data_IF_183369126645
#
_entry.id   IF_183369126645
#
_cell.length_a   1.000
_cell.length_b   1.000
_cell.length_c   1.000
_cell.angle_alpha   90.00
_cell.angle_beta   90.00
_cell.angle_gamma   90.00
#
_symmetry.space_group_name_H-M   'P 1'
#
loop_
_entity.id
_entity.type
_entity.pdbx_description
1 polymer ?
#
# COMPACT_ATOMS: atom_id res chain seq x y z
N UNK A 1 -11.83 15.88 -25.46
CA UNK A 1 -12.23 15.64 -27.45
C UNK A 1 -10.76 16.10 -27.54
N UNK A 2 -9.98 15.16 -27.90
CA UNK A 2 -8.95 15.55 -28.59
C UNK A 2 -9.21 15.65 -30.01
N UNK A 3 -8.70 16.72 -30.82
CA UNK A 3 -8.85 16.46 -32.63
C UNK A 3 -8.06 15.61 -32.81
N UNK A 4 -8.40 14.85 -33.81
CA UNK A 4 -7.48 14.13 -34.71
C UNK A 4 -7.52 14.97 -36.41
N UNK A 5 -6.02 15.80 -36.06
CA UNK A 5 -6.08 16.64 -37.71
C UNK A 5 -5.42 15.15 -38.72
N UNK A 6 -6.00 14.87 -39.55
CA UNK A 6 -5.13 14.41 -40.68
C UNK A 6 -4.43 15.67 -41.42
N UNK A 7 -2.91 15.54 -41.59
CA UNK A 7 -2.46 16.35 -42.84
C UNK A 7 -1.60 15.62 -43.38
N UNK A 8 -1.87 15.00 -44.69
CA UNK A 8 -1.33 14.52 -45.99
C UNK A 8 0.16 15.73 -46.32
N UNK A 9 1.71 15.06 -46.26
CA UNK A 9 2.23 15.74 -46.33
C UNK A 9 3.56 14.21 -47.84
N UNK A 10 3.82 14.76 -48.67
CA UNK A 10 4.85 13.53 -49.59
C UNK A 10 5.66 13.95 -49.80
N UNK A 11 6.89 13.67 -49.41
CA UNK A 11 8.39 13.57 -50.52
C UNK A 11 9.12 12.53 -49.89
N UNK A 12 10.25 12.41 -51.13
CA UNK A 12 10.81 11.29 -51.35
C UNK A 12 12.12 11.25 -50.52
N UNK A 13 12.81 9.73 -50.41
CA UNK A 13 14.46 9.75 -50.64
C UNK A 13 15.34 9.79 -49.48
N UNK A 14 15.70 8.84 -49.38
CA UNK A 14 17.09 8.97 -48.47
C UNK A 14 17.29 7.56 -47.76
N UNK A 15 18.62 7.26 -47.75
CA UNK A 15 18.63 5.70 -47.00
C UNK A 15 18.71 5.90 -45.25
N UNK A 16 17.99 5.28 -44.92
CA UNK A 16 18.21 5.09 -43.78
C UNK A 16 18.97 3.86 -43.22
N UNK A 17 20.49 4.48 -42.20
CA UNK A 17 21.07 3.50 -41.19
C UNK A 17 19.94 2.76 -40.29
N UNK A 18 19.53 1.91 -40.41
CA UNK A 18 18.59 1.11 -38.92
C UNK A 18 19.10 1.60 -37.79
N UNK A 19 19.25 2.23 -36.76
CA UNK A 19 19.00 2.43 -35.83
C UNK A 19 18.03 1.60 -35.05
N UNK A 20 18.48 0.96 -33.85
CA UNK A 20 17.44 0.34 -33.17
C UNK A 20 16.43 1.35 -32.99
N UNK A 21 15.31 1.56 -33.50
CA UNK A 21 14.37 2.76 -32.61
C UNK A 21 14.03 1.90 -31.52
N UNK A 22 13.83 2.81 -30.00
CA UNK A 22 13.31 2.72 -28.88
C UNK A 22 11.88 2.34 -28.84
N UNK A 23 11.38 1.06 -28.38
CA UNK A 23 10.05 0.62 -28.30
C UNK A 23 9.53 1.27 -27.24
N UNK A 24 8.66 2.05 -27.70
CA UNK A 24 7.83 3.33 -26.34
C UNK A 24 6.63 2.55 -26.06
N UNK A 25 6.07 1.15 -26.58
CA UNK A 25 5.24 0.61 -26.32
C UNK A 25 4.96 -0.09 -24.81
N UNK A 26 3.58 -0.02 -24.25
CA UNK A 26 3.28 -0.50 -22.74
C UNK A 26 2.23 -2.05 -23.16
N UNK A 27 2.50 -2.64 -21.69
CA UNK A 27 1.43 -3.46 -21.41
C UNK A 27 0.19 -3.36 -21.67
N UNK A 28 -0.80 -3.89 -21.94
CA UNK A 28 -1.89 -3.95 -22.73
C UNK A 28 -1.96 -3.70 -20.89
N UNK A 29 -3.21 -2.63 -20.57
CA UNK A 29 -4.12 -2.61 -19.09
C UNK A 29 -5.37 -1.76 -19.09
N UNK A 30 -6.10 -2.60 -18.50
CA UNK A 30 -7.33 -2.44 -18.91
C UNK A 30 -8.10 -1.34 -18.30
N UNK A 31 -7.20 -0.91 -17.08
CA UNK A 31 -7.40 0.61 -15.96
C UNK A 31 -7.32 1.20 -16.92
N UNK A 32 -6.31 1.46 -17.85
CA UNK A 32 -5.78 2.90 -18.17
C UNK A 32 -6.88 3.07 -19.81
N UNK A 33 -6.64 4.51 -20.13
CA UNK A 33 -7.34 4.45 -21.58
C UNK A 33 -6.20 4.47 -22.59
N UNK A 34 -5.78 3.38 -23.40
CA UNK A 34 -4.77 2.91 -24.09
C UNK A 34 -5.67 2.99 -26.10
N UNK A 35 -4.26 3.05 -26.86
CA UNK A 35 -4.44 2.73 -28.32
C UNK A 35 -3.87 1.94 -28.21
N UNK A 36 -4.28 1.00 -28.89
CA UNK A 36 -4.16 -0.11 -29.34
C UNK A 36 -3.69 0.01 -31.31
N UNK A 37 -2.41 -0.53 -31.72
CA UNK A 37 -2.35 -0.68 -32.95
C UNK A 37 -1.90 -2.24 -33.02
N UNK A 38 -2.77 -2.73 -34.10
CA UNK A 38 -2.51 -3.99 -34.45
C UNK A 38 -1.58 -4.25 -35.86
N UNK A 39 -0.59 -4.50 -35.93
CA UNK A 39 0.19 -4.73 -36.96
C UNK A 39 -0.02 -5.78 -37.97
N UNK A 40 0.13 -6.17 -39.08
CA UNK A 40 -0.24 -6.96 -40.37
C UNK A 40 0.30 -8.37 -39.88
N UNK A 41 1.31 -8.64 -38.78
CA UNK A 41 1.83 -9.94 -38.78
C UNK A 41 0.88 -10.63 -37.20
N UNK A 42 -0.12 -9.44 -36.92
CA UNK A 42 -0.92 -9.79 -35.65
C UNK A 42 -0.39 -9.18 -34.84
N UNK A 43 0.95 -9.04 -34.29
CA UNK A 43 1.34 -8.34 -33.06
C UNK A 43 0.77 -7.13 -32.77
N UNK A 44 0.50 -6.48 -31.59
CA UNK A 44 -0.33 -5.66 -30.78
C UNK A 44 0.70 -5.07 -29.97
N UNK A 45 0.89 -3.70 -30.23
CA UNK A 45 1.42 -2.72 -29.20
C UNK A 45 0.37 -1.54 -28.70
N UNK A 46 0.84 -1.19 -27.32
CA UNK A 46 -0.30 -0.20 -26.31
C UNK A 46 0.37 0.72 -26.28
N UNK A 47 -0.73 2.10 -26.29
CA UNK A 47 0.12 3.41 -25.62
C UNK A 47 -1.05 3.89 -24.60
N UNK A 48 -0.45 4.31 -23.59
CA UNK A 48 -1.22 5.09 -23.06
C UNK A 48 -1.97 5.94 -23.42
N UNK A 49 -3.00 7.02 -23.51
CA UNK A 49 -3.55 8.01 -24.35
C UNK A 49 -2.98 9.33 -23.87
N UNK A 50 -2.56 9.22 -22.58
CA UNK A 50 -2.28 10.64 -21.68
C UNK A 50 -0.41 10.91 -21.79
N UNK A 51 -0.09 9.70 -22.79
CA UNK A 51 1.72 9.89 -23.02
C UNK A 51 1.61 10.16 -24.70
N UNK A 52 0.18 9.96 -25.70
CA UNK A 52 0.42 10.15 -26.80
C UNK A 52 -0.21 11.20 -26.97
N UNK A 53 0.98 12.00 -27.97
CA UNK A 53 0.21 13.33 -28.11
C UNK A 53 -0.05 13.64 -29.72
N UNK A 54 0.51 12.65 -30.36
CA UNK A 54 -0.26 12.87 -31.88
C UNK A 54 0.22 11.40 -32.42
N UNK A 55 -0.67 10.98 -33.40
CA UNK A 55 -0.68 9.95 -34.29
C UNK A 55 -1.13 10.35 -35.85
N UNK A 56 0.25 10.41 -36.48
CA UNK A 56 0.25 10.75 -37.75
C UNK A 56 0.19 9.40 -38.62
N UNK A 57 -0.52 9.89 -39.63
CA UNK A 57 -0.55 8.32 -41.36
C UNK A 57 0.29 9.73 -42.01
N UNK A 58 0.75 8.69 -42.78
CA UNK A 58 1.81 9.07 -43.62
C UNK A 58 1.90 8.10 -44.71
N UNK A 59 2.49 7.91 -45.75
CA UNK A 59 1.65 7.17 -47.38
C UNK A 59 2.27 5.86 -46.72
N UNK A 60 3.38 5.65 -46.03
CA UNK A 60 3.64 4.59 -46.08
C UNK A 60 4.13 3.89 -44.59
N UNK A 61 3.76 4.97 -43.49
CA UNK A 61 3.82 5.11 -41.95
C UNK A 61 2.88 5.15 -41.09
N UNK A 62 3.24 4.74 -40.38
CA UNK A 62 1.93 5.19 -38.92
C UNK A 62 2.86 5.91 -37.69
N UNK A 63 3.07 6.96 -37.25
CA UNK A 63 4.00 7.12 -36.52
C UNK A 63 3.02 7.50 -34.82
N UNK A 64 4.09 6.90 -34.17
CA UNK A 64 2.94 7.68 -32.74
C UNK A 64 3.97 8.18 -31.92
N UNK A 65 3.54 9.77 -31.83
CA UNK A 65 4.42 10.53 -31.06
C UNK A 65 4.11 10.73 -29.63
N UNK A 66 5.23 10.75 -28.59
CA UNK A 66 4.93 10.72 -27.68
C UNK A 66 5.67 11.91 -27.00
N UNK A 67 6.16 11.77 -25.61
CA UNK A 67 6.74 12.31 -24.83
C UNK A 67 8.17 11.90 -24.32
N UNK A 68 8.23 10.66 -24.63
CA UNK A 68 9.26 9.90 -24.79
C UNK A 68 9.44 9.58 -25.48
N UNK A 69 9.30 9.71 -26.71
CA UNK A 69 9.78 9.56 -28.57
C UNK A 69 8.96 8.99 -29.20
N UNK A 70 9.54 9.00 -30.42
CA UNK A 70 8.25 8.49 -31.70
C UNK A 70 8.53 7.33 -31.68
N UNK A 71 7.36 6.52 -32.10
CA UNK A 71 8.01 4.77 -32.48
C UNK A 71 6.89 5.02 -34.05
N UNK A 72 7.80 4.60 -35.07
CA UNK A 72 7.38 4.59 -36.67
C UNK A 72 6.89 2.91 -37.16
N UNK A 73 5.81 2.85 -37.77
CA UNK A 73 5.45 1.63 -38.11
C UNK A 73 5.49 1.75 -40.02
N UNK A 74 6.73 1.02 -40.19
CA UNK A 74 6.55 1.13 -42.20
C UNK A 74 5.41 -0.18 -42.40
N UNK A 75 4.34 0.51 -43.05
CA UNK A 75 3.08 -0.41 -43.87
C UNK A 75 2.63 -1.77 -42.84
N UNK A 76 2.95 -1.41 -41.37
CA UNK A 76 2.97 -2.98 -41.03
C UNK A 76 1.46 -2.26 -40.01
N UNK A 77 0.73 -1.70 -39.81
CA UNK A 77 -0.42 -1.02 -39.55
C UNK A 77 -2.48 -1.86 -39.99
N UNK A 78 -2.20 -2.45 -39.47
CA UNK A 78 -3.80 -3.15 -40.19
C UNK A 78 -4.84 -2.52 -39.36
N UNK A 79 -4.63 -2.22 -37.93
CA UNK A 79 -5.78 -1.43 -37.64
C UNK A 79 -5.08 -0.51 -36.45
N UNK A 80 -6.11 0.28 -36.00
CA UNK A 80 -5.75 1.26 -34.14
C UNK A 80 -7.04 1.57 -33.79
N UNK A 81 -7.40 0.67 -32.64
CA UNK A 81 -8.21 0.69 -31.61
C UNK A 81 -8.22 1.58 -30.37
N UNK A 82 -9.08 2.68 -29.70
CA UNK A 82 -8.78 3.19 -28.66
C UNK A 82 -9.89 2.80 -27.98
N UNK A 83 -8.89 2.31 -26.55
CA UNK A 83 -9.77 1.65 -25.67
C UNK A 83 -10.07 2.84 -24.50
N UNK A 84 -11.07 2.54 -23.54
CA UNK A 84 -11.23 3.54 -22.53
C UNK A 84 -11.22 2.95 -21.45
N UNK A 85 -10.12 2.83 -20.23
CA UNK A 85 -10.37 2.83 -18.44
C UNK A 85 -11.87 2.15 -18.79
N UNK A 86 -11.64 0.89 -18.25
CA UNK A 86 -12.70 0.08 -17.75
C UNK A 86 -12.68 0.96 -16.03
N UNK A 87 -13.30 2.08 -15.57
CA UNK A 87 -13.16 2.56 -14.05
C UNK A 87 -13.74 1.17 -13.58
N UNK A 88 -12.85 0.37 -12.50
CA UNK A 88 -13.84 -0.83 -11.55
C UNK A 88 -14.93 -0.17 -10.74
N UNK A 89 -15.97 -1.11 -11.18
CA UNK A 89 -17.07 -1.00 -10.24
C UNK A 89 -16.70 -0.31 -9.07
N UNK A 90 -16.62 0.63 -8.68
CA UNK A 90 -16.52 1.37 -6.94
C UNK A 90 -16.86 0.74 -6.25
N UNK A 91 -16.39 0.38 -4.71
CA UNK A 91 -17.14 -0.29 -3.53
C UNK A 91 -18.22 0.22 -3.35
N UNK A 92 -18.80 -0.68 -3.28
CA UNK A 92 -20.43 -0.56 -2.99
C UNK A 92 -20.80 -1.30 -1.31
N UNK A 93 -22.06 -0.74 -0.59
CA UNK A 93 -22.16 -0.49 0.61
C UNK A 93 -22.33 -2.30 0.89
N UNK A 94 -22.72 -3.13 -0.15
CA UNK A 94 -22.99 -4.45 -0.05
C UNK A 94 -21.74 -5.24 0.24
N UNK A 95 -21.21 -4.67 -0.95
CA UNK A 95 -19.13 -5.54 -0.44
C UNK A 95 -18.70 -5.30 1.19
N UNK A 96 -18.95 -4.10 1.83
CA UNK A 96 -18.58 -3.87 3.37
C UNK A 96 -19.29 -4.81 3.89
N UNK A 97 -20.22 -5.04 3.97
CA UNK A 97 -21.42 -6.03 5.01
C UNK A 97 -20.22 -7.25 5.34
N UNK A 98 -20.50 -7.65 6.56
CA UNK A 98 -20.01 -8.90 6.87
C UNK A 98 -19.29 -8.63 8.51
N UNK A 99 -17.92 -9.32 8.55
CA UNK A 99 -16.87 -9.43 9.51
C UNK A 99 -15.73 -9.29 8.76
N UNK A 100 -15.04 -8.15 9.24
CA UNK A 100 -13.40 -8.26 8.87
C UNK A 100 -12.83 -7.97 10.38
N UNK A 101 -11.70 -9.06 10.50
CA UNK A 101 -10.96 -9.26 11.41
C UNK A 101 -9.30 -8.36 10.73
N UNK A 102 -8.53 -7.87 11.82
CA UNK A 102 -7.17 -7.86 11.80
C UNK A 102 -6.32 -8.89 11.86
N UNK A 103 -5.23 -9.29 11.60
CA UNK A 103 -4.66 -10.64 11.79
C UNK A 103 -3.54 -10.36 13.13
N UNK A 104 -3.37 -8.90 13.79
CA UNK A 104 -2.69 -9.07 15.05
C UNK A 104 -2.92 -7.71 15.28
N UNK A 105 -3.07 -7.44 16.68
CA UNK A 105 -3.37 -6.34 17.31
C UNK A 105 -2.82 -7.01 18.93
N UNK A 106 -1.54 -6.43 19.22
CA UNK A 106 -1.19 -6.72 20.41
C UNK A 106 -1.69 -6.59 21.45
N UNK A 107 -2.60 -6.01 22.27
CA UNK A 107 -2.99 -5.92 23.43
C UNK A 107 -4.69 -7.23 23.38
N UNK A 108 -4.69 -7.76 21.97
CA UNK A 108 -5.99 -8.64 21.82
C UNK A 108 -5.99 -9.53 21.21
N UNK A 109 -6.41 -10.96 21.93
CA UNK A 109 -6.68 -12.02 21.21
C UNK A 109 -7.57 -12.01 19.96
N UNK A 110 -8.37 -10.92 19.48
CA UNK A 110 -9.55 -10.82 18.83
C UNK A 110 -9.82 -9.57 18.53
N UNK A 111 -9.82 -9.00 17.38
CA UNK A 111 -10.17 -7.50 17.21
C UNK A 111 -10.81 -7.68 15.93
N UNK A 112 -12.34 -7.29 15.05
CA UNK A 112 -12.82 -7.43 14.96
C UNK A 112 -13.72 -6.08 13.94
N UNK A 113 -14.22 -5.73 12.82
CA UNK A 113 -15.28 -4.82 12.83
C UNK A 113 -16.53 -5.47 11.77
N UNK A 114 -17.48 -5.30 12.56
CA UNK A 114 -18.71 -5.82 12.05
C UNK A 114 -19.58 -4.94 11.38
N UNK A 115 -19.95 -5.09 9.60
CA UNK A 115 -20.67 -4.09 9.28
C UNK A 115 -22.23 -4.77 9.15
N UNK A 116 -22.88 -4.30 9.49
CA UNK A 116 -24.20 -4.59 9.26
C UNK A 116 -24.82 -3.27 7.85
N UNK A 117 -26.45 -3.17 7.73
CA UNK A 117 -26.96 -1.92 7.03
C UNK A 117 -26.57 -0.84 7.56
N UNK A 118 -26.43 -0.21 8.43
CA UNK A 118 -26.61 0.78 9.16
C UNK A 118 -25.64 0.98 10.37
N UNK A 119 -25.10 0.06 10.57
CA UNK A 119 -24.07 -0.11 12.05
C UNK A 119 -22.97 -0.79 11.94
N UNK A 120 -21.76 -0.06 12.30
CA UNK A 120 -20.70 -1.02 12.59
C UNK A 120 -20.38 -1.23 14.05
N UNK A 121 -20.24 -2.16 13.96
CA UNK A 121 -19.67 -2.93 15.55
C UNK A 121 -17.98 -3.15 15.71
N UNK A 122 -17.64 -2.62 16.46
CA UNK A 122 -15.95 -3.46 17.18
C UNK A 122 -16.23 -4.53 18.05
N UNK A 123 -15.77 -5.11 17.76
CA UNK A 123 -15.25 -6.51 18.40
C UNK A 123 -14.07 -6.82 19.03
N UNK A 124 -13.90 -7.00 20.21
CA UNK A 124 -12.67 -6.92 20.75
C UNK A 124 -12.67 -7.99 22.03
N UNK A 125 -11.33 -8.71 22.03
CA UNK A 125 -11.36 -10.02 23.42
C UNK A 125 -9.89 -9.28 23.56
N UNK A 126 -9.79 -9.12 24.41
CA UNK A 126 -8.48 -8.89 25.36
C UNK A 126 -7.34 -10.10 25.38
N UNK A 127 -6.11 -9.98 24.67
CA UNK A 127 -5.35 -11.01 25.50
C UNK A 127 -4.89 -11.57 27.21
N UNK A 128 -5.72 -10.36 27.80
CA UNK A 128 -5.38 -10.53 29.33
C UNK A 128 -6.81 -10.47 30.05
N UNK A 129 -7.19 -10.81 31.16
CA UNK A 129 -8.42 -10.47 32.20
C UNK A 129 -9.34 -11.48 31.96
N UNK A 130 -10.42 -11.16 31.75
CA UNK A 130 -11.85 -12.09 31.22
C UNK A 130 -12.06 -13.04 30.32
N UNK A 131 -11.16 -12.55 29.46
CA UNK A 131 -11.40 -13.22 27.87
C UNK A 131 -12.66 -12.92 27.26
N UNK A 132 -13.88 -11.99 27.75
CA UNK A 132 -14.85 -11.07 27.58
C UNK A 132 -14.91 -10.78 26.33
N UNK A 133 -16.24 -11.46 25.32
CA UNK A 133 -16.20 -10.54 24.19
C UNK A 133 -16.84 -9.21 24.13
N UNK A 134 -16.07 -8.08 24.13
CA UNK A 134 -17.03 -6.73 24.06
C UNK A 134 -17.68 -6.18 22.65
N UNK A 135 -18.56 -5.51 22.57
CA UNK A 135 -18.81 -5.03 21.81
C UNK A 135 -19.23 -3.42 21.60
N UNK A 136 -18.46 -2.82 21.14
CA UNK A 136 -19.18 -1.25 20.80
C UNK A 136 -19.72 -1.26 19.24
N UNK A 137 -20.88 -0.96 19.17
CA UNK A 137 -21.79 -0.54 18.08
C UNK A 137 -21.88 1.27 17.79
N UNK A 138 -21.72 1.45 16.64
CA UNK A 138 -21.32 2.74 16.22
C UNK A 138 -22.35 2.97 15.12
N UNK A 139 -23.59 3.76 14.42
CA UNK A 139 -24.26 3.94 13.34
C UNK A 139 -23.07 4.67 12.01
N UNK A 140 -23.69 4.09 11.19
CA UNK A 140 -22.65 4.91 10.19
C UNK A 140 -23.98 5.31 8.87
N UNK A 141 -23.14 5.83 8.14
CA UNK A 141 -23.71 6.04 6.93
C UNK A 141 -22.62 5.77 5.58
N UNK A 142 -23.23 5.76 4.32
CA UNK A 142 -22.78 5.18 3.10
C UNK A 142 -22.84 6.55 2.19
N UNK A 143 -21.70 6.80 1.71
CA UNK A 143 -21.88 7.58 0.41
C UNK A 143 -20.91 7.48 -0.56
N UNK A 144 -20.70 6.58 -1.74
CA UNK A 144 -19.54 6.58 -2.81
C UNK A 144 -18.50 6.00 -2.57
N UNK A 145 -18.56 5.38 -1.66
CA UNK A 145 -17.47 4.92 -1.55
C UNK A 145 -16.80 5.20 0.17
N UNK A 146 -17.60 5.95 0.52
CA UNK A 146 -17.05 6.52 2.38
C UNK A 146 -18.64 6.38 2.97
N UNK A 147 -17.71 6.15 4.13
CA UNK A 147 -18.24 6.25 5.61
C UNK A 147 -18.66 6.69 6.61
N UNK A 148 -19.47 7.66 7.23
CA UNK A 148 -19.29 8.84 7.93
C UNK A 148 -20.01 7.98 9.45
N UNK A 149 -18.92 7.33 10.18
CA UNK A 149 -19.58 6.33 11.54
C UNK A 149 -20.00 7.93 12.50
N UNK A 150 -20.45 7.76 13.58
CA UNK A 150 -21.20 8.44 14.58
C UNK A 150 -21.12 7.93 15.67
N UNK A 151 -20.14 8.72 16.29
CA UNK A 151 -19.48 8.07 17.81
C UNK A 151 -20.95 9.01 18.62
N UNK A 152 -21.40 8.54 19.81
CA UNK A 152 -22.54 9.10 20.48
C UNK A 152 -21.49 9.72 21.77
N UNK A 153 -22.02 10.78 22.06
CA UNK A 153 -21.27 11.22 23.36
C UNK A 153 -21.13 10.37 24.51
N UNK A 154 -19.92 10.28 25.45
CA UNK A 154 -19.82 9.65 26.44
C UNK A 154 -19.64 10.90 27.55
N UNK A 155 -18.65 9.74 28.87
CA UNK A 155 -18.25 10.92 30.02
C UNK A 155 -17.23 11.59 29.50
N UNK A 156 -16.21 10.99 28.98
CA UNK A 156 -15.30 11.69 28.01
C UNK A 156 -14.60 12.44 27.02
N UNK A 157 -15.48 12.46 26.06
CA UNK A 157 -15.99 13.28 24.47
C UNK A 157 -17.55 13.05 24.58
N UNK A 158 -17.65 14.67 24.21
CA UNK A 158 -18.57 15.53 22.87
C UNK A 158 -19.29 14.14 21.91
N UNK A 159 -20.17 14.09 21.15
CA UNK A 159 -20.67 13.00 20.02
C UNK A 159 -19.65 14.01 19.14
N UNK A 160 -19.49 13.01 18.09
CA UNK A 160 -18.35 12.94 17.06
C UNK A 160 -18.45 12.51 15.74
N UNK A 161 -18.35 13.14 14.75
CA UNK A 161 -18.54 11.77 13.35
C UNK A 161 -17.06 12.37 12.55
N UNK A 162 -16.71 10.62 12.31
CA UNK A 162 -15.00 10.64 12.03
C UNK A 162 -15.52 9.65 10.02
N UNK A 163 -15.17 10.34 9.03
CA UNK A 163 -14.87 9.58 8.23
C UNK A 163 -14.05 9.08 7.54
N UNK A 164 -14.19 7.75 7.05
CA UNK A 164 -13.52 6.78 6.21
C UNK A 164 -13.76 6.36 4.62
N UNK A 165 -13.02 6.69 4.08
CA UNK A 165 -12.73 6.17 2.80
C UNK A 165 -12.86 4.43 2.79
N UNK A 166 -13.18 3.73 1.46
CA UNK A 166 -13.25 2.55 1.35
C UNK A 166 -13.09 1.95 0.05
N UNK A 167 -11.81 1.42 0.64
CA UNK A 167 -11.71 0.50 -0.90
C UNK A 167 -11.66 -1.11 -0.34
N UNK A 168 -11.43 -2.12 -1.76
CA UNK A 168 -11.31 -3.47 -1.36
C UNK A 168 -10.14 -3.72 -2.01
N UNK A 169 -9.03 -4.84 -1.92
CA UNK A 169 -8.23 -5.12 -3.16
C UNK A 169 -8.23 -7.12 -2.89
N UNK A 170 -7.83 -7.58 -3.92
CA UNK A 170 -7.88 -9.26 -3.71
C UNK A 170 -9.17 -9.66 -3.65
N UNK A 171 -9.77 -9.44 -4.75
CA UNK A 171 -11.54 -9.67 -5.08
C UNK A 171 -12.32 -9.39 -3.89
N UNK A 172 -12.18 -8.31 -3.26
CA UNK A 172 -12.59 -7.79 -2.14
C UNK A 172 -12.71 -9.17 -0.79
N UNK A 173 -11.55 -9.19 -0.90
CA UNK A 173 -11.10 -9.94 0.38
C UNK A 173 -10.57 -9.44 1.81
N UNK A 174 -9.89 -8.63 1.83
CA UNK A 174 -9.14 -7.03 2.21
C UNK A 174 -9.81 -5.79 1.73
N UNK A 175 -10.06 -5.36 3.09
CA UNK A 175 -10.73 -4.15 3.12
C UNK A 175 -9.66 -3.16 3.95
N UNK A 176 -9.56 -2.10 3.25
CA UNK A 176 -8.84 -0.70 3.73
C UNK A 176 -9.72 0.25 3.96
N UNK A 177 -9.61 0.56 5.29
CA UNK A 177 -10.49 2.33 5.74
C UNK A 177 -9.39 3.05 5.82
N UNK A 178 -9.60 4.48 5.19
CA UNK A 178 -8.73 5.16 5.24
C UNK A 178 -9.19 6.31 5.80
N UNK A 179 -8.75 7.21 7.14
CA UNK A 179 -9.23 8.14 7.55
C UNK A 179 -7.90 9.42 7.70
N UNK A 180 -8.27 10.60 7.94
CA UNK A 180 -7.53 11.93 8.22
C UNK A 180 -8.16 12.23 9.49
N UNK A 181 -7.41 11.68 10.84
CA UNK A 181 -8.31 11.59 12.14
C UNK A 181 -7.56 13.56 12.80
N UNK A 182 -7.19 14.08 11.70
CA UNK A 182 -6.50 15.32 12.26
C UNK A 182 -6.31 16.67 11.55
N UNK A 183 -7.71 17.08 10.69
CA UNK A 183 -7.42 17.89 9.48
C UNK A 183 -6.07 17.95 8.84
N UNK A 184 -5.69 17.70 8.98
CA UNK A 184 -4.09 17.83 8.26
C UNK A 184 -4.01 16.59 6.88
N UNK A 185 -4.16 16.83 5.57
CA UNK A 185 -3.93 16.42 4.76
C UNK A 185 -2.99 15.34 4.58
N UNK A 186 -2.02 15.85 5.12
CA UNK A 186 -0.54 14.74 5.11
C UNK A 186 -0.64 13.27 6.09
N UNK A 187 -1.88 13.65 6.82
CA UNK A 187 -2.06 12.32 7.76
C UNK A 187 -2.57 11.21 7.52
N UNK A 188 -3.09 10.65 5.85
CA UNK A 188 -3.86 9.85 5.83
C UNK A 188 -3.60 8.47 6.59
N UNK A 189 -4.03 7.60 7.64
CA UNK A 189 -4.21 6.91 8.36
C UNK A 189 -4.90 5.54 7.31
N UNK A 190 -4.04 4.47 7.59
CA UNK A 190 -4.53 3.50 6.63
C UNK A 190 -4.97 2.29 7.67
N UNK A 191 -6.37 1.52 7.82
CA UNK A 191 -6.40 0.37 8.40
C UNK A 191 -6.73 -1.06 7.44
N UNK A 192 -6.12 -1.94 7.59
CA UNK A 192 -6.36 -3.14 7.09
C UNK A 192 -6.88 -4.19 7.76
N UNK A 193 -8.09 -4.64 7.13
CA UNK A 193 -8.96 -6.05 7.51
C UNK A 193 -9.24 -7.08 6.77
N UNK A 194 -9.26 -8.26 7.23
CA UNK A 194 -9.22 -9.45 5.90
C UNK A 194 -10.83 -10.08 6.53
N UNK A 195 -11.81 -10.16 5.43
CA UNK A 195 -12.52 -11.08 5.32
C UNK A 195 -12.62 -11.92 5.98
N UNK A 196 -13.51 -12.00 7.17
CA UNK A 196 -13.40 -13.43 7.90
C UNK A 196 -13.50 -14.66 6.78
N UNK A 197 -13.36 -15.72 7.10
CA UNK A 197 -13.32 -16.89 6.37
C UNK A 197 -12.65 -16.77 4.80
N UNK A 198 -12.26 -16.02 4.34
CA UNK A 198 -11.28 -15.66 3.14
C UNK A 198 -10.18 -15.43 3.37
N UNK A 199 -8.90 -15.71 2.17
CA UNK A 199 -8.01 -16.17 2.05
C UNK A 199 -7.52 -15.22 1.25
N UNK A 200 -6.64 -13.97 1.07
CA UNK A 200 -6.20 -13.24 -0.15
C UNK A 200 -5.89 -13.89 -1.07
N UNK A 201 -6.03 -13.46 -2.39
CA UNK A 201 -5.61 -14.53 -3.34
C UNK A 201 -4.73 -13.19 -4.13
N UNK A 202 -2.95 -13.83 -3.77
CA UNK A 202 -2.01 -12.36 -4.22
C UNK A 202 -1.25 -12.84 -5.04
N UNK A 203 -0.74 -12.66 -5.72
CA UNK A 203 0.23 -12.47 -6.77
C UNK A 203 1.88 -12.33 -5.86
N UNK A 204 2.78 -13.26 -6.30
CA UNK A 204 4.33 -13.03 -6.05
C UNK A 204 4.70 -11.73 -6.05
N UNK A 205 4.55 -10.51 -4.66
CA UNK A 205 5.45 -9.86 -4.28
C UNK A 205 7.04 -10.07 -4.56
N UNK A 206 7.76 -9.06 -4.80
CA UNK A 206 9.05 -8.72 -4.35
C UNK A 206 9.12 -8.17 -3.28
N UNK A 207 9.65 -9.15 -1.63
CA UNK A 207 9.68 -8.16 -1.00
C UNK A 207 10.72 -7.98 -0.67
N UNK A 208 12.20 -7.91 -0.89
CA UNK A 208 13.14 -6.99 -0.86
C UNK A 208 12.97 -5.65 -0.99
N UNK A 209 13.57 -5.15 -0.01
CA UNK A 209 14.14 -3.96 0.09
C UNK A 209 13.49 -3.08 1.33
N UNK A 210 13.74 -2.11 1.81
CA UNK A 210 13.23 -0.99 2.81
C UNK A 210 12.22 -0.54 2.39
N UNK A 211 10.65 -0.47 3.60
CA UNK A 211 9.84 -0.07 3.50
C UNK A 211 9.68 0.87 4.89
N UNK A 212 9.26 2.30 4.61
CA UNK A 212 9.10 3.17 5.45
C UNK A 212 7.78 3.50 5.45
N UNK A 213 7.14 3.67 6.69
CA UNK A 213 5.98 4.50 7.38
C UNK A 213 6.75 6.33 8.07
N UNK A 214 6.32 6.78 7.43
CA UNK A 214 6.48 8.38 7.73
C UNK A 214 5.86 9.08 9.17
N UNK A 215 6.41 9.61 9.80
CA UNK A 215 5.49 10.58 10.81
C UNK A 215 4.87 12.01 10.52
N UNK A 216 3.51 11.46 10.31
CA UNK A 216 2.44 12.54 9.70
C UNK A 216 3.00 13.10 8.16
N UNK A 217 2.88 11.70 7.23
CA UNK A 217 3.11 12.19 5.74
C UNK A 217 4.36 12.92 5.79
N UNK A 218 4.98 13.20 6.50
CA UNK A 218 6.43 13.94 6.56
C UNK A 218 7.76 13.04 5.79
N UNK A 219 7.71 12.71 4.25
CA UNK A 219 9.14 11.76 4.12
C UNK A 219 10.06 12.40 4.35
N UNK A 220 10.61 13.07 5.14
CA UNK A 220 11.83 13.36 5.94
C UNK A 220 11.87 13.04 7.02
N UNK A 221 11.21 12.64 7.77
CA UNK A 221 11.00 11.71 8.96
C UNK A 221 9.85 10.32 8.89
N UNK A 222 10.79 9.20 9.22
CA UNK A 222 10.39 8.11 8.82
C UNK A 222 10.00 7.40 10.58
N UNK A 223 9.04 6.96 11.10
CA UNK A 223 9.01 6.49 12.23
C UNK A 223 8.99 4.94 12.91
N UNK A 224 8.71 4.31 11.28
CA UNK A 224 8.94 2.92 10.93
C UNK A 224 9.64 2.60 10.30
N UNK A 225 10.17 1.23 10.28
CA UNK A 225 11.03 0.53 8.98
C UNK A 225 10.12 -0.56 8.95
N UNK A 226 10.80 -1.21 8.12
CA UNK A 226 10.01 -2.99 7.40
C UNK A 226 11.46 -2.73 6.12
N UNK A 227 12.44 -4.02 7.01
CA UNK A 227 13.31 -4.03 6.03
C UNK A 227 12.94 -5.55 5.26
N UNK A 228 13.61 -5.96 4.08
CA UNK A 228 13.76 -7.30 3.91
C UNK A 228 14.97 -7.60 2.80
N UNK A 229 15.33 -8.55 3.26
CA UNK A 229 16.60 -8.98 2.67
C UNK A 229 16.39 -10.50 3.12
N UNK A 230 16.12 -11.04 1.66
CA UNK A 230 16.39 -12.50 1.74
C UNK A 230 15.28 -13.48 2.70
N UNK A 231 15.67 -14.00 3.42
CA UNK A 231 15.25 -14.99 4.64
C UNK A 231 14.99 -14.38 5.49
N UNK A 232 15.06 -12.84 5.94
CA UNK A 232 15.02 -12.27 7.16
C UNK A 232 14.27 -10.84 6.92
N UNK A 233 13.64 -10.65 7.83
CA UNK A 233 12.90 -9.07 8.08
C UNK A 233 13.29 -8.77 8.85
N UNK A 234 13.20 -7.39 9.45
CA UNK A 234 13.68 -6.40 10.26
C UNK A 234 12.20 -5.29 10.20
N UNK A 235 12.09 -5.06 11.59
CA UNK A 235 11.43 -4.32 12.15
C UNK A 235 12.07 -3.50 12.90
N UNK A 236 11.99 -2.20 12.46
CA UNK A 236 12.72 -0.63 13.07
C UNK A 236 11.62 0.10 13.35
N UNK A 237 11.63 0.55 14.89
CA UNK A 237 10.93 1.83 15.46
C UNK A 237 12.11 3.14 15.62
N UNK A 238 12.01 4.02 15.34
CA UNK A 238 12.72 5.35 15.00
C UNK A 238 13.06 6.17 16.23
N UNK A 239 11.66 6.07 16.97
CA UNK A 239 11.22 6.63 18.39
C UNK A 239 12.25 5.97 19.71
N UNK A 240 12.25 5.25 19.55
CA UNK A 240 13.17 4.10 20.27
C UNK A 240 14.62 3.61 19.92
N UNK A 241 14.52 3.94 18.63
CA UNK A 241 15.96 3.16 18.23
C UNK A 241 16.00 2.08 18.35
N UNK A 242 14.65 1.29 18.40
CA UNK A 242 14.98 -0.81 18.28
C UNK A 242 14.94 -0.83 17.25
N UNK A 243 15.30 -2.22 16.87
CA UNK A 243 15.41 -3.09 15.48
C UNK A 243 15.66 -4.55 16.31
N UNK A 244 14.16 -5.07 15.37
CA UNK A 244 13.96 -6.44 15.78
C UNK A 244 14.39 -7.02 14.28
N UNK A 245 15.01 -8.40 14.37
CA UNK A 245 14.95 -8.74 13.39
C UNK A 245 15.15 -10.46 13.09
N UNK A 246 14.52 -11.02 12.68
CA UNK A 246 14.18 -12.83 12.43
C UNK A 246 13.59 -12.81 11.08
N UNK A 247 13.67 -14.05 10.96
CA UNK A 247 12.90 -15.19 9.92
C UNK A 247 11.76 -14.58 9.99
N UNK A 248 10.96 -14.50 8.28
CA UNK A 248 9.57 -14.64 8.25
C UNK A 248 8.62 -15.76 7.70
N UNK A 249 7.26 -15.55 7.39
CA UNK A 249 6.52 -16.57 6.18
C UNK A 249 6.00 -15.31 5.80
N UNK A 250 5.76 -15.22 4.58
CA UNK A 250 4.91 -14.92 3.46
C UNK A 250 3.74 -15.77 3.09
N UNK A 251 2.53 -15.58 2.96
CA UNK A 251 1.66 -16.11 2.76
C UNK A 251 0.13 -15.42 2.28
N UNK A 252 -0.23 -15.64 1.52
CA UNK A 252 -1.65 -14.85 0.52
C UNK A 252 -1.29 -13.25 1.20
N UNK A 253 -0.10 -12.51 0.68
CA UNK A 253 0.06 -10.81 0.75
C UNK A 253 0.39 -10.84 2.17
N UNK A 254 0.05 -11.86 2.94
CA UNK A 254 0.68 -11.59 4.73
C UNK A 254 2.11 -12.22 4.84
N UNK A 255 2.99 -10.63 5.66
CA UNK A 255 4.21 -11.35 6.58
C UNK A 255 3.98 -11.22 7.56
N UNK A 256 4.58 -12.48 8.04
CA UNK A 256 4.66 -12.69 9.77
C UNK A 256 5.93 -12.68 9.80
N UNK A 257 6.78 -11.98 10.25
CA UNK A 257 7.96 -11.26 10.86
C UNK A 257 8.00 -12.67 12.32
N UNK A 258 8.79 -13.18 12.35
CA UNK A 258 9.49 -13.86 14.10
C UNK A 258 10.83 -13.48 14.53
N UNK A 259 10.76 -12.18 15.35
CA UNK A 259 11.62 -11.59 15.68
C UNK A 259 12.51 -12.97 16.58
N UNK A 260 13.70 -13.14 16.71
CA UNK A 260 14.81 -13.86 17.08
C UNK A 260 15.49 -13.09 18.10
N UNK A 261 16.23 -12.03 17.17
CA UNK A 261 17.40 -10.70 17.52
C UNK A 261 16.71 -9.43 17.77
N UNK A 262 17.07 -8.90 18.69
CA UNK A 262 16.82 -7.36 19.15
C UNK A 262 17.62 -6.18 19.56
N UNK A 263 17.95 -5.24 18.51
CA UNK A 263 19.26 -4.67 18.92
C UNK A 263 18.33 -2.92 19.54
N UNK A 264 19.35 -2.13 20.03
CA UNK A 264 19.34 -0.83 20.58
C UNK A 264 20.12 -0.22 19.53
N UNK A 265 20.17 1.56 19.43
CA UNK A 265 20.88 2.19 19.05
C UNK A 265 21.87 2.45 20.30
N UNK A 266 23.60 2.50 20.09
CA UNK A 266 23.77 2.40 21.10
C UNK A 266 24.33 4.26 21.47
N UNK A 267 24.37 5.00 20.83
CA UNK A 267 24.21 6.48 20.66
C UNK A 267 22.87 6.60 21.69
N UNK A 268 22.78 6.66 23.04
CA UNK A 268 21.67 6.86 23.69
C UNK A 268 21.81 8.67 23.49
N UNK A 269 20.73 9.25 23.72
CA UNK A 269 20.63 10.65 24.31
C UNK A 269 20.33 10.81 25.81
N UNK A 270 20.10 12.17 26.27
CA UNK A 270 20.18 12.19 28.02
C UNK A 270 18.77 11.41 28.48
N UNK A 271 18.12 10.67 27.56
CA UNK A 271 16.39 10.67 28.09
C UNK A 271 16.82 9.12 27.68
N UNK A 272 17.79 8.28 27.30
CA UNK A 272 18.26 6.90 27.36
C UNK A 272 17.88 6.45 25.83
N UNK A 273 17.16 7.29 24.14
CA UNK A 273 16.90 6.75 23.72
C UNK A 273 18.19 6.90 22.40
N UNK A 274 17.57 5.64 21.50
CA UNK A 274 19.08 6.11 20.66
C UNK A 274 19.24 7.06 19.46
N UNK A 275 20.13 7.28 18.97
CA UNK A 275 20.18 8.49 18.36
C UNK A 275 19.96 7.52 16.83
N UNK A 276 18.85 7.70 16.04
CA UNK A 276 18.89 7.15 14.35
C UNK A 276 18.43 8.57 13.69
N UNK A 277 19.09 8.54 12.73
CA UNK A 277 18.66 9.50 11.33
C UNK A 277 17.13 9.44 11.38
N UNK A 278 16.72 9.75 10.80
CA UNK A 278 15.17 10.36 10.81
C UNK A 278 14.49 9.76 9.48
N UNK A 279 15.51 10.23 8.29
CA UNK A 279 15.71 9.77 7.32
C UNK A 279 15.60 8.23 6.80
N UNK A 280 16.77 7.64 7.05
CA UNK A 280 16.68 6.48 7.39
C UNK A 280 16.72 5.29 7.87
N UNK A 281 16.33 5.67 9.02
CA UNK A 281 16.27 4.57 10.23
C UNK A 281 17.85 3.79 10.63
N UNK A 282 18.33 4.53 9.99
CA UNK A 282 20.09 3.78 10.73
C UNK A 282 20.63 4.35 11.56
N UNK A 283 21.35 3.56 12.38
CA UNK A 283 21.45 4.56 13.72
C UNK A 283 23.23 3.88 13.15
N UNK A 284 24.05 4.74 14.17
CA UNK A 284 25.46 4.62 13.76
C UNK A 284 26.48 3.61 14.61
N UNK A 285 25.65 2.97 15.46
CA UNK A 285 26.13 1.42 16.03
C UNK A 285 24.69 0.71 16.55
N UNK A 286 24.58 -0.43 16.22
CA UNK A 286 23.33 -1.65 16.90
C UNK A 286 23.77 -2.21 18.03
N UNK A 287 23.84 -2.21 19.10
CA UNK A 287 24.04 -3.21 20.33
C UNK A 287 22.63 -4.33 20.56
N UNK A 288 23.32 -5.30 20.18
CA UNK A 288 22.73 -6.62 20.33
C UNK A 288 22.45 -7.04 22.10
N UNK A 289 20.97 -6.98 22.55
CA UNK A 289 20.35 -7.22 23.39
C UNK A 289 20.06 -8.35 23.98
N UNK A 290 19.88 -8.93 22.81
CA UNK A 290 20.04 -10.73 23.63
C UNK A 290 21.12 -11.16 25.08
N UNK A 291 21.98 -10.67 25.06
CA UNK A 291 23.14 -10.36 25.88
C UNK A 291 23.05 -10.20 27.41
N UNK A 292 22.01 -8.76 27.33
CA UNK A 292 21.25 -8.16 28.34
C UNK A 292 19.87 -8.25 28.71
N UNK A 293 19.80 -9.19 29.57
CA UNK A 293 17.84 -9.58 29.42
C UNK A 293 17.59 -8.37 30.35
N UNK A 294 17.90 -7.32 31.52
CA UNK A 294 17.37 -6.13 32.12
C UNK A 294 16.94 -4.88 30.86
N UNK A 295 17.82 -5.25 30.22
CA UNK A 295 17.21 -4.18 28.79
C UNK A 295 16.02 -4.64 27.78
N UNK A 296 16.17 -5.60 27.94
CA UNK A 296 14.71 -6.36 27.13
C UNK A 296 13.34 -5.00 28.56
N UNK A 297 13.70 -6.05 29.93
CA UNK A 297 12.70 -5.94 30.71
C UNK A 297 12.60 -3.72 31.20
N UNK A 298 13.63 -3.31 30.51
CA UNK A 298 13.19 -1.41 30.72
C UNK A 298 12.69 -1.11 29.54
N UNK A 299 12.48 -1.83 28.42
CA UNK A 299 12.19 -0.74 27.32
C UNK A 299 10.80 -1.82 26.97
N UNK A 300 10.40 -2.75 27.58
CA UNK A 300 8.98 -2.94 27.83
C UNK A 300 8.32 -2.53 28.82
N UNK A 301 8.51 -1.62 29.46
CA UNK A 301 8.72 -0.83 30.55
C UNK A 301 7.83 -1.62 32.00
N UNK A 302 8.56 -3.08 32.09
CA UNK A 302 8.48 -3.46 33.66
C UNK A 302 7.49 -4.91 33.27
N UNK A 303 7.33 -5.38 31.87
CA UNK A 303 6.15 -6.19 32.38
C UNK A 303 5.96 -7.26 30.74
N UNK A 304 5.36 -6.35 29.50
CA UNK A 304 5.51 -6.33 28.17
C UNK A 304 5.92 -7.23 27.15
N UNK A 305 6.55 -8.83 26.99
CA UNK A 305 6.93 -8.69 25.95
C UNK A 305 6.56 -8.18 24.58
N UNK A 306 7.45 -7.60 23.75
CA UNK A 306 7.59 -7.37 22.51
C UNK A 306 6.16 -8.45 21.78
N UNK A 307 5.66 -8.18 20.44
CA UNK A 307 4.78 -9.08 19.91
C UNK A 307 5.77 -10.59 19.60
N UNK A 308 5.45 -11.69 19.91
CA UNK A 308 5.86 -13.26 19.26
C UNK A 308 6.18 -12.54 17.91
N UNK A 309 5.15 -12.16 17.18
CA UNK A 309 4.98 -12.20 15.94
C UNK A 309 4.51 -10.34 15.34
N UNK A 310 5.27 -9.88 14.28
CA UNK A 310 4.83 -8.75 13.67
C UNK A 310 3.87 -9.33 11.81
N UNK A 311 2.87 -8.48 12.12
CA UNK A 311 1.99 -8.94 10.75
C UNK A 311 1.88 -7.39 9.91
N UNK A 312 2.05 -8.08 8.49
CA UNK A 312 2.31 -6.98 7.75
C UNK A 312 1.22 -7.56 6.50
N UNK A 313 0.91 -7.25 5.95
CA UNK A 313 0.04 -6.98 4.69
C UNK A 313 0.71 -6.72 3.35
N UNK A 314 1.36 -7.13 2.67
CA UNK A 314 2.07 -6.34 1.29
C UNK A 314 1.38 -6.12 0.04
N UNK A 315 1.15 -5.21 -0.41
CA UNK A 315 0.34 -4.85 -1.67
C UNK A 315 1.38 -4.03 -2.76
N UNK A 316 2.26 -4.62 -3.65
CA UNK A 316 3.03 -4.31 -4.82
C UNK A 316 4.46 -3.27 -3.67
N UNK A 317 4.27 -2.03 -3.89
CA UNK A 317 5.15 -1.33 -3.42
C UNK A 317 4.47 -0.17 -1.82
N UNK A 318 3.47 -1.05 -1.52
CA UNK A 318 3.03 -0.33 0.04
C UNK A 318 3.08 -1.81 0.62
N UNK A 319 3.20 -1.52 1.98
CA UNK A 319 3.01 -2.55 3.07
C UNK A 319 1.74 -1.99 4.32
N UNK A 320 1.42 -2.83 5.09
CA UNK A 320 0.06 -1.95 6.01
C UNK A 320 0.62 -3.04 7.48
N UNK A 321 0.23 -2.21 8.66
CA UNK A 321 0.96 -3.21 9.61
C UNK A 321 0.01 -2.23 10.49
N UNK A 322 -0.31 -3.13 12.00
CA UNK A 322 -0.17 -2.64 13.54
C UNK A 322 0.94 -2.39 14.43
N UNK A 323 0.99 -1.53 14.60
CA UNK A 323 1.89 -0.78 15.98
C UNK A 323 1.40 -0.39 17.09
N UNK A 324 1.25 -0.43 18.51
CA UNK A 324 1.36 0.16 19.43
C UNK A 324 -0.14 0.28 19.45
N UNK A 325 -1.27 -0.60 18.87
CA UNK A 325 -2.39 -0.46 18.31
C UNK A 325 -3.12 0.99 17.11
N UNK A 326 -1.71 1.08 16.86
CA UNK A 326 -2.11 2.03 15.64
C UNK A 326 -2.12 1.73 14.61
N UNK A 327 -2.65 1.88 13.34
CA UNK A 327 -2.38 1.23 12.00
C UNK A 327 -1.24 1.81 11.21
N UNK A 328 -0.65 1.64 10.70
CA UNK A 328 0.87 2.01 9.93
C UNK A 328 0.79 1.63 8.41
N UNK A 329 1.11 2.28 7.65
CA UNK A 329 1.40 2.21 6.02
C UNK A 329 2.36 2.37 5.65
N UNK A 330 3.33 1.81 5.23
CA UNK A 330 4.61 1.68 4.54
C UNK A 330 4.57 1.68 2.83
N UNK A 331 6.06 2.59 2.65
CA UNK A 331 5.86 2.88 1.17
C UNK A 331 7.62 2.12 0.95
N UNK A 332 7.47 1.29 -0.13
CA UNK A 332 8.95 1.16 -0.86
C UNK A 332 9.74 2.59 -0.78
N UNK A 333 10.96 1.88 -0.95
CA UNK A 333 11.92 2.80 -0.99
C UNK A 333 13.06 2.65 -2.48
#
# INVERSE_FOLDING_TARGET
MKHIYLTLFFLFGGLCSVMAQKDHSVEKDTQKNQVQLTQTDGAEKYYNTDDVQKIKFEEKQVKVIQTAGDDVFDNQVENIAFFKAVKPAGPTKADLIGTWETKYMHDYDYYALKFTENEMSILERYSYGDQQLYTTTIPYTWKDGVITLKYPASDWSEAYEETKTVSFMYDKSVLVLKSNPWEDESLEQAEVWFKESKTPNTSDAKLDGKWFAYHRGNKSEANLGLWINGDKAEFVIGAWATRMVGPYTYENGVLYLHPTEYYFGRDRDDWGYGRIDPATLECSSWERVSANPGLIEELTGGGEAYPETFVFFVNGDEAYGWYANEPHRFYKQ
#
